data_IF_837447358300
#
_entry.id   IF_837447358300
#
_cell.length_a   1.000
_cell.length_b   1.000
_cell.length_c   1.000
_cell.angle_alpha   90.00
_cell.angle_beta   90.00
_cell.angle_gamma   90.00
#
_symmetry.space_group_name_H-M   'P 1'
#
loop_
_entity.id
_entity.type
_entity.pdbx_description
1 polymer ?
#
# COMPACT_ATOMS: atom_id res chain seq x y z
N UNK A 1 13.17 1.48 -27.40
CA UNK A 1 13.19 0.40 -26.06
C UNK A 1 12.15 1.80 -24.95
N UNK A 2 11.02 1.21 -24.49
CA UNK A 2 10.42 2.24 -23.46
C UNK A 2 11.13 2.51 -22.30
N UNK A 3 11.77 3.81 -22.30
CA UNK A 3 10.84 4.80 -21.68
C UNK A 3 10.87 4.95 -20.32
N UNK A 4 11.53 6.08 -19.71
CA UNK A 4 11.64 6.30 -18.15
C UNK A 4 10.88 5.71 -17.62
N UNK A 5 11.52 4.69 -16.36
CA UNK A 5 11.00 4.63 -15.01
C UNK A 5 10.08 4.79 -14.72
N UNK A 6 8.86 5.04 -14.29
CA UNK A 6 7.91 5.84 -13.68
C UNK A 6 8.16 6.38 -12.61
N UNK A 7 8.07 7.66 -11.94
CA UNK A 7 8.04 8.00 -10.92
C UNK A 7 7.65 7.71 -10.35
N UNK A 8 8.10 6.63 -8.61
CA UNK A 8 7.22 6.31 -7.84
C UNK A 8 7.52 6.53 -6.52
N UNK A 9 6.82 7.07 -5.45
CA UNK A 9 6.82 7.15 -4.21
C UNK A 9 8.08 6.25 -3.23
N UNK A 10 9.19 7.20 -2.72
CA UNK A 10 10.26 6.08 -2.33
C UNK A 10 9.14 5.49 -0.71
N UNK A 11 8.54 5.71 -0.09
CA UNK A 11 8.09 5.59 1.28
C UNK A 11 6.82 4.77 1.10
N UNK A 12 6.27 4.77 0.02
CA UNK A 12 5.14 4.13 -0.19
C UNK A 12 5.14 2.37 0.30
N UNK A 13 5.90 1.41 -0.22
CA UNK A 13 5.96 0.03 0.31
C UNK A 13 6.32 -0.12 2.21
N UNK A 14 6.84 0.96 2.59
CA UNK A 14 7.43 0.90 4.28
C UNK A 14 5.68 1.64 4.41
N UNK A 15 4.93 2.25 3.94
CA UNK A 15 3.58 2.72 4.89
C UNK A 15 2.63 1.81 4.72
N UNK A 16 2.52 1.27 3.57
CA UNK A 16 1.73 -0.26 3.12
C UNK A 16 1.73 -1.40 4.20
N UNK A 17 3.10 -1.09 4.86
CA UNK A 17 3.87 -2.25 5.76
C UNK A 17 3.31 -1.81 7.01
N UNK A 18 3.95 -0.44 7.21
CA UNK A 18 2.89 -0.39 8.47
C UNK A 18 1.59 -0.38 8.90
N UNK A 19 0.69 0.15 7.87
CA UNK A 19 -0.76 0.08 7.64
C UNK A 19 -1.23 -1.22 8.12
N UNK A 20 -0.85 -2.40 6.87
CA UNK A 20 -0.82 -3.68 7.85
C UNK A 20 -0.45 -3.96 9.22
N UNK A 21 0.48 -3.60 9.55
CA UNK A 21 1.37 -4.26 10.82
C UNK A 21 0.43 -3.51 12.01
N UNK A 22 0.27 -2.20 11.84
CA UNK A 22 -0.86 -1.30 13.04
C UNK A 22 -2.17 -1.76 12.99
N UNK A 23 -2.78 -2.87 12.10
CA UNK A 23 -3.77 -3.30 12.38
C UNK A 23 -3.96 -4.89 13.10
N UNK A 24 -2.77 -5.08 12.94
CA UNK A 24 -2.39 -6.78 13.47
C UNK A 24 -2.48 -7.86 12.31
N UNK A 25 -2.70 -7.72 11.16
CA UNK A 25 -2.71 -8.25 10.21
C UNK A 25 -1.81 -9.32 9.73
N UNK A 26 -2.23 -10.58 9.38
CA UNK A 26 -0.99 -10.66 8.61
C UNK A 26 -1.32 -10.59 6.88
N UNK A 27 -0.24 -10.78 6.37
CA UNK A 27 -0.50 -10.19 4.49
C UNK A 27 -1.48 -11.05 3.88
N UNK A 28 -1.96 -12.50 4.24
CA UNK A 28 -3.22 -13.10 4.14
C UNK A 28 -4.25 -12.77 4.63
N UNK A 29 -4.77 -11.80 5.63
CA UNK A 29 -5.76 -11.36 6.37
C UNK A 29 -5.50 -9.85 5.75
N UNK A 30 -4.57 -9.08 4.79
CA UNK A 30 -4.22 -7.90 4.44
C UNK A 30 -5.42 -8.01 2.77
N UNK A 31 -5.16 -9.13 2.24
CA UNK A 31 -5.85 -9.39 1.05
C UNK A 31 -7.40 -9.45 1.12
N UNK A 32 -8.15 -9.99 2.82
CA UNK A 32 -9.34 -10.01 2.47
C UNK A 32 -9.90 -8.74 3.29
N UNK A 33 -9.32 -7.99 3.79
CA UNK A 33 -9.51 -6.85 4.47
C UNK A 33 -9.20 -5.82 3.08
N UNK A 34 -8.65 -5.85 1.58
CA UNK A 34 -8.90 -4.64 0.79
C UNK A 34 -9.55 -5.40 0.12
N UNK A 35 -10.58 -6.46 0.13
CA UNK A 35 -11.83 -7.04 -0.65
C UNK A 35 -11.92 -6.59 -2.04
N UNK A 36 -10.35 -6.82 -2.37
CA UNK A 36 -10.35 -6.69 -4.39
C UNK A 36 -10.24 -7.72 -5.30
N UNK A 37 -10.62 -7.89 -5.99
CA UNK A 37 -10.42 -9.27 -7.37
C UNK A 37 -8.87 -8.91 -7.49
N UNK A 38 -8.36 -10.48 -7.24
CA UNK A 38 -6.86 -10.63 -8.37
C UNK A 38 -5.85 -9.76 -7.50
N UNK A 39 -5.79 -9.52 -6.24
CA UNK A 39 -5.16 -9.33 -5.28
C UNK A 39 -4.50 -10.66 -4.53
N UNK A 40 -3.33 -11.07 -4.26
CA UNK A 40 -2.91 -11.96 -3.42
C UNK A 40 -2.11 -12.17 -2.55
N UNK A 41 -1.88 -12.77 -1.56
CA UNK A 41 -0.79 -12.67 -0.52
C UNK A 41 0.43 -12.02 -0.83
N UNK A 42 0.84 -13.05 -2.20
CA UNK A 42 2.16 -12.50 -2.82
C UNK A 42 2.41 -11.10 -3.37
N UNK A 43 1.05 -10.66 -4.01
CA UNK A 43 1.03 -8.87 -4.63
C UNK A 43 1.42 -8.18 -3.10
N UNK A 44 0.70 -8.38 -1.61
CA UNK A 44 0.78 -7.49 -0.83
C UNK A 44 2.51 -7.87 -0.25
N UNK A 45 2.96 -8.67 -0.38
CA UNK A 45 4.12 -8.82 -0.07
C UNK A 45 5.54 -7.88 -1.31
N UNK A 46 5.01 -8.00 -2.19
CA UNK A 46 5.51 -7.17 -3.60
C UNK A 46 5.80 -5.91 -3.14
N UNK A 47 4.20 -5.30 -2.59
CA UNK A 47 3.50 -4.07 -2.47
C UNK A 47 4.39 -3.71 -1.50
N UNK A 48 4.66 -4.42 -0.25
CA UNK A 48 5.44 -4.18 1.02
C UNK A 48 7.08 -4.35 0.99
N UNK A 49 7.61 -4.92 -0.05
CA UNK A 49 8.96 -4.50 -0.62
C UNK A 49 9.14 -3.76 -1.77
N UNK A 50 8.60 -2.61 -2.05
CA UNK A 50 8.26 -1.84 -3.46
C UNK A 50 9.03 -2.19 -4.68
N UNK A 51 8.79 -4.00 -4.61
CA UNK A 51 8.72 -4.76 -6.13
C UNK A 51 7.92 -4.66 -6.84
N UNK A 52 6.32 -4.26 -6.71
CA UNK A 52 5.32 -3.49 -7.43
C UNK A 52 4.97 -2.46 -6.95
N UNK A 53 4.13 -1.76 -7.66
CA UNK A 53 3.01 -0.55 -7.32
C UNK A 53 1.71 -1.44 -7.21
N UNK A 54 0.62 -1.19 -6.40
CA UNK A 54 -0.65 -1.52 -6.03
C UNK A 54 -1.57 -0.80 -7.01
N UNK A 55 -2.43 -1.17 -7.79
CA UNK A 55 -3.21 -0.53 -8.77
C UNK A 55 -4.01 0.45 -7.31
N UNK A 56 -4.25 1.72 -8.33
CA UNK A 56 -5.01 2.84 -7.34
C UNK A 56 -6.29 2.51 -6.75
N UNK A 57 -7.40 1.61 -6.95
CA UNK A 57 -8.20 1.42 -5.96
C UNK A 57 -7.82 0.72 -4.76
N UNK A 58 -6.81 -0.15 -5.07
CA UNK A 58 -5.64 -0.85 -3.71
C UNK A 58 -5.56 -0.22 -2.88
N UNK A 59 -4.52 1.15 -3.28
CA UNK A 59 -4.24 2.05 -2.60
C UNK A 59 -5.55 2.82 -1.94
N UNK A 60 -6.50 3.04 -2.68
CA UNK A 60 -7.67 3.84 -1.89
C UNK A 60 -8.07 3.06 -0.63
N UNK A 61 -7.93 1.82 -1.20
CA UNK A 61 -8.83 0.99 0.23
C UNK A 61 -7.81 0.59 1.42
N UNK A 62 -6.63 0.96 1.37
CA UNK A 62 -5.22 1.06 2.10
C UNK A 62 -5.48 2.51 2.98
N UNK A 63 -5.64 3.77 2.32
CA UNK A 63 -6.17 4.83 2.92
C UNK A 63 -7.77 4.77 3.83
N UNK A 64 -8.43 4.17 3.00
CA UNK A 64 -10.04 3.52 3.52
C UNK A 64 -9.90 2.91 4.91
N UNK A 65 -8.96 2.17 5.16
CA UNK A 65 -8.95 1.11 6.14
C UNK A 65 -8.49 2.20 7.26
N UNK A 66 -7.67 3.03 7.13
CA UNK A 66 -6.58 3.88 8.16
C UNK A 66 -7.58 5.34 8.25
N UNK A 67 -8.78 5.55 7.72
CA UNK A 67 -9.27 6.47 8.15
C UNK A 67 -8.61 8.19 7.10
N UNK A 68 -7.71 7.48 6.31
CA UNK A 68 -6.96 9.00 6.17
C UNK A 68 -6.81 8.74 4.43
N UNK A 69 -6.26 10.26 3.87
CA UNK A 69 -6.14 10.33 2.20
C UNK A 69 -5.31 9.71 1.85
N UNK A 70 -5.68 9.37 0.24
CA UNK A 70 -4.73 8.90 -0.26
C UNK A 70 -2.88 9.46 -0.67
N UNK A 71 -3.49 10.74 -0.71
CA UNK A 71 -1.71 11.84 -0.88
C UNK A 71 -1.48 11.25 0.45
N UNK A 72 -1.64 10.80 1.79
CA UNK A 72 -0.99 10.81 2.53
C UNK A 72 0.01 8.96 2.77
N UNK A 73 -0.09 8.36 1.64
CA UNK A 73 0.50 7.23 0.81
C UNK A 73 1.20 7.20 0.01
N UNK A 74 1.44 8.38 -1.24
CA UNK A 74 2.23 8.60 -2.06
C UNK A 74 3.07 10.16 -2.25
N UNK A 75 2.74 10.72 -1.10
CA UNK A 75 3.51 12.15 -0.47
C UNK A 75 4.60 11.56 0.40
N UNK A 76 6.34 11.15 -0.11
CA UNK A 76 6.86 11.02 0.63
C UNK A 76 6.91 11.82 1.88
N UNK A 77 6.78 13.24 1.65
CA UNK A 77 6.77 13.99 2.97
C UNK A 77 5.63 13.87 4.20
N UNK A 78 4.44 13.18 3.58
CA UNK A 78 3.94 12.86 4.72
C UNK A 78 4.07 11.69 5.60
N UNK A 79 3.73 11.84 6.93
CA UNK A 79 4.10 10.42 8.10
C UNK A 79 2.71 9.97 8.01
N UNK A 80 2.71 8.66 8.06
CA UNK A 80 1.69 7.87 8.80
C UNK A 80 1.08 8.35 10.06
N UNK A 81 0.00 9.52 10.74
CA UNK A 81 -0.43 9.62 12.20
C UNK A 81 -0.75 8.40 12.85
N UNK A 82 0.00 7.94 14.05
CA UNK A 82 -0.68 7.17 14.60
C UNK A 82 -2.12 7.12 15.12
N UNK A 83 -2.91 5.73 15.46
CA UNK A 83 -4.07 6.33 15.56
C UNK A 83 -4.77 5.51 16.89
#
# INVERSE_FOLDING_TARGET
MGRNTRPRPRRLASKLRQIRTSLGLTQAEMVKMLRFRGVYQGHVSEYERGVREPPYPVLLKYARLMGISTDVLIDDKLKLSER
#
